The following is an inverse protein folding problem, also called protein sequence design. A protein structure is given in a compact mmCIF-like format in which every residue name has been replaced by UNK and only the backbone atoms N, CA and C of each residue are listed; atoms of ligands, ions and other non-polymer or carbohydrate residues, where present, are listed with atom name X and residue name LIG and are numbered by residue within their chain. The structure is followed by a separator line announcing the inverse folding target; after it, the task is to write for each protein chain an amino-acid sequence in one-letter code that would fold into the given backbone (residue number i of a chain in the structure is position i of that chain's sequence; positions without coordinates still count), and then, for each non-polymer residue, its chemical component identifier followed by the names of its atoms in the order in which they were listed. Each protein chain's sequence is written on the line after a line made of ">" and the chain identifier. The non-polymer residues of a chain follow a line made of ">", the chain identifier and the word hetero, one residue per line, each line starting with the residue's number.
data_IF_294573338219
#
_entry.id   IF_294573338219
#
_cell.length_a   1.000
_cell.length_b   1.000
_cell.length_c   1.000
_cell.angle_alpha   90.00
_cell.angle_beta   90.00
_cell.angle_gamma   90.00
#
_symmetry.space_group_name_H-M   'P 1'
#
loop_
_entity.id
_entity.type
_entity.pdbx_description
1 polymer ?
#
# COMPACT_ATOMS: atom_id res chain seq x y z
N UNK A 1 40.95 -28.69 -72.28
CA UNK A 1 40.32 -30.11 -71.14
C UNK A 1 40.77 -29.66 -69.91
N UNK A 2 42.60 -29.27 -69.79
CA UNK A 2 42.37 -29.00 -68.24
C UNK A 2 42.16 -27.72 -67.27
N UNK A 3 41.83 -26.78 -67.34
CA UNK A 3 41.17 -25.57 -66.41
C UNK A 3 39.79 -26.77 -65.88
N UNK A 4 38.74 -27.16 -66.14
CA UNK A 4 37.62 -27.60 -65.67
C UNK A 4 37.80 -28.54 -64.71
N UNK A 5 38.74 -29.35 -64.92
CA UNK A 5 39.57 -30.28 -63.67
C UNK A 5 40.07 -29.94 -62.85
N UNK A 6 41.26 -28.96 -63.25
CA UNK A 6 41.64 -28.01 -61.84
C UNK A 6 40.00 -26.95 -61.02
N UNK A 7 39.50 -26.33 -61.35
CA UNK A 7 38.72 -25.74 -60.47
C UNK A 7 37.74 -26.88 -59.95
N UNK A 8 37.56 -27.87 -60.45
CA UNK A 8 36.81 -28.77 -59.73
C UNK A 8 37.60 -29.92 -59.30
N UNK A 9 38.96 -29.99 -59.33
CA UNK A 9 40.01 -29.97 -57.93
C UNK A 9 40.04 -29.11 -56.65
N UNK A 10 39.86 -27.73 -56.85
CA UNK A 10 39.91 -27.02 -55.91
C UNK A 10 38.61 -26.53 -55.24
N UNK A 11 37.51 -26.78 -55.88
CA UNK A 11 36.41 -26.94 -55.24
C UNK A 11 36.13 -28.42 -54.20
N UNK A 12 36.35 -29.04 -54.58
CA UNK A 12 36.58 -30.50 -53.71
C UNK A 12 37.74 -30.49 -52.28
N UNK A 13 38.79 -29.86 -53.15
CA UNK A 13 39.46 -29.76 -51.80
C UNK A 13 39.25 -28.26 -50.51
N UNK A 14 38.82 -27.91 -51.28
CA UNK A 14 37.87 -26.53 -50.09
C UNK A 14 36.79 -27.21 -49.56
N UNK A 15 35.93 -27.55 -50.28
CA UNK A 15 35.08 -28.37 -49.37
C UNK A 15 35.19 -28.99 -48.26
N UNK A 16 36.08 -30.36 -48.69
CA UNK A 16 36.83 -31.10 -47.82
C UNK A 16 37.61 -31.07 -46.70
N UNK A 17 38.31 -29.37 -46.79
CA UNK A 17 39.08 -28.86 -45.82
C UNK A 17 38.16 -28.35 -44.82
N UNK A 18 36.94 -27.55 -45.47
CA UNK A 18 35.93 -26.60 -44.91
C UNK A 18 35.28 -27.82 -43.80
N UNK A 19 35.05 -29.02 -44.48
CA UNK A 19 34.40 -30.14 -43.54
C UNK A 19 35.15 -30.65 -42.36
N UNK A 20 36.30 -30.42 -42.37
CA UNK A 20 37.36 -31.00 -41.23
C UNK A 20 37.83 -30.15 -40.65
N UNK A 21 37.47 -28.45 -41.05
CA UNK A 21 37.65 -27.37 -39.89
C UNK A 21 36.31 -27.46 -39.34
N UNK A 22 34.97 -27.26 -39.99
CA UNK A 22 33.45 -27.71 -39.15
C UNK A 22 33.64 -28.41 -38.10
N UNK A 23 34.20 -29.94 -38.39
CA UNK A 23 33.82 -31.02 -37.00
C UNK A 23 35.04 -30.81 -36.54
N UNK A 24 36.28 -29.87 -36.52
CA UNK A 24 37.03 -29.92 -35.24
C UNK A 24 36.51 -28.40 -34.60
N UNK A 25 36.32 -27.67 -35.00
CA UNK A 25 34.93 -26.40 -34.50
C UNK A 25 34.02 -27.20 -33.53
N UNK A 26 33.22 -28.09 -34.02
CA UNK A 26 32.42 -28.91 -33.38
C UNK A 26 32.87 -29.27 -31.95
N UNK A 27 34.13 -30.43 -32.16
CA UNK A 27 34.56 -30.78 -31.14
C UNK A 27 35.21 -29.75 -30.21
N UNK A 28 35.79 -28.67 -30.74
CA UNK A 28 36.01 -27.61 -29.53
C UNK A 28 35.21 -27.13 -29.11
N UNK A 29 34.08 -26.38 -29.41
CA UNK A 29 32.71 -26.54 -28.82
C UNK A 29 31.87 -27.31 -27.69
N UNK A 30 32.51 -28.40 -28.09
CA UNK A 30 31.68 -29.02 -27.16
C UNK A 30 32.46 -29.41 -26.09
N UNK A 31 34.07 -29.62 -25.99
CA UNK A 31 34.84 -29.66 -24.79
C UNK A 31 34.93 -27.88 -24.43
N UNK A 32 34.47 -27.00 -24.76
CA UNK A 32 34.39 -25.79 -24.53
C UNK A 32 32.96 -25.38 -23.16
N UNK A 33 32.41 -26.61 -23.85
CA UNK A 33 30.80 -26.53 -23.18
C UNK A 33 31.42 -27.72 -21.84
N UNK A 34 31.73 -28.88 -21.84
CA UNK A 34 32.15 -29.37 -20.60
C UNK A 34 32.53 -29.35 -19.72
N UNK A 35 33.54 -28.13 -20.77
CA UNK A 35 34.79 -27.33 -19.36
C UNK A 35 34.25 -26.83 -18.40
N UNK A 36 33.25 -25.34 -19.02
CA UNK A 36 32.06 -24.66 -18.52
C UNK A 36 31.20 -25.10 -17.56
N UNK A 37 30.89 -26.02 -17.39
CA UNK A 37 30.17 -27.12 -17.02
C UNK A 37 31.04 -27.58 -15.48
N UNK A 38 32.04 -28.10 -15.81
CA UNK A 38 32.97 -28.38 -14.67
C UNK A 38 33.40 -27.01 -14.10
N UNK A 39 33.87 -25.88 -14.15
CA UNK A 39 33.96 -24.61 -14.24
C UNK A 39 32.89 -24.51 -13.00
N UNK A 40 31.32 -24.93 -12.90
CA UNK A 40 30.53 -24.18 -12.65
C UNK A 40 29.55 -25.04 -11.44
N UNK A 41 30.54 -26.43 -11.56
CA UNK A 41 30.12 -27.43 -10.12
C UNK A 41 30.40 -27.06 -8.99
N UNK A 42 31.57 -25.90 -8.99
CA UNK A 42 31.76 -25.34 -7.44
C UNK A 42 30.29 -25.16 -6.87
N UNK A 43 29.90 -23.98 -7.26
CA UNK A 43 28.61 -23.24 -7.31
C UNK A 43 27.34 -24.49 -6.91
N UNK A 44 27.26 -25.72 -7.83
CA UNK A 44 26.24 -26.11 -7.29
C UNK A 44 26.37 -27.22 -6.23
N UNK A 45 27.58 -27.61 -5.63
CA UNK A 45 27.95 -28.34 -4.96
C UNK A 45 27.14 -27.94 -3.46
N UNK A 46 26.96 -28.37 -2.27
CA UNK A 46 26.36 -27.83 -1.44
C UNK A 46 27.54 -26.94 -0.23
N UNK A 47 27.05 -26.00 -0.24
CA UNK A 47 27.89 -24.43 0.72
C UNK A 47 28.83 -24.50 1.34
N UNK A 48 28.85 -25.98 2.13
CA UNK A 48 30.07 -26.27 2.91
C UNK A 48 31.50 -26.36 2.16
N UNK A 49 31.84 -26.66 1.38
CA UNK A 49 33.39 -26.89 0.87
C UNK A 49 33.77 -25.79 0.29
N UNK A 50 33.39 -24.67 -0.20
CA UNK A 50 34.12 -23.66 -0.47
C UNK A 50 34.18 -22.23 0.50
N UNK A 51 32.99 -22.35 1.20
CA UNK A 51 32.63 -21.09 2.34
C UNK A 51 34.26 -21.90 3.37
N UNK A 52 34.43 -23.06 3.66
CA UNK A 52 35.46 -23.58 5.06
C UNK A 52 36.83 -23.50 4.44
N UNK A 53 36.70 -23.03 2.96
CA UNK A 53 38.57 -22.71 2.61
C UNK A 53 38.94 -21.79 1.97
N UNK A 54 37.91 -20.53 2.15
CA UNK A 54 38.39 -18.98 1.76
C UNK A 54 37.49 -17.74 2.17
N UNK A 55 36.83 -18.60 2.46
CA UNK A 55 35.42 -17.16 3.10
C UNK A 55 34.43 -17.02 1.86
N UNK A 56 34.00 -15.27 2.02
CA UNK A 56 33.66 -15.13 0.91
C UNK A 56 33.68 -13.93 -0.03
N UNK A 57 35.14 -13.93 0.12
CA UNK A 57 36.25 -13.02 -0.59
C UNK A 57 36.76 -14.21 -2.17
N UNK A 58 37.18 -15.56 -1.75
CA UNK A 58 37.70 -16.75 -2.19
C UNK A 58 36.59 -17.17 -3.60
N UNK A 59 35.24 -16.53 -2.86
CA UNK A 59 34.31 -16.63 -4.02
C UNK A 59 33.64 -15.87 -5.03
N UNK A 60 34.04 -14.50 -4.23
CA UNK A 60 33.86 -13.78 -4.57
C UNK A 60 35.36 -13.32 -6.22
N UNK A 61 36.35 -13.13 -5.65
CA UNK A 61 37.48 -13.74 -6.54
C UNK A 61 37.10 -14.56 -7.80
N UNK A 62 37.05 -15.74 -7.31
CA UNK A 62 36.22 -17.03 -8.53
C UNK A 62 35.37 -16.80 -9.16
N UNK A 63 34.52 -15.73 -8.99
CA UNK A 63 32.93 -15.42 -9.89
C UNK A 63 33.81 -14.55 -10.75
N UNK A 64 34.50 -13.25 -10.25
CA UNK A 64 35.20 -12.35 -11.11
C UNK A 64 35.91 -12.86 -11.71
N UNK A 65 37.21 -13.57 -11.81
CA UNK A 65 37.71 -14.39 -12.99
C UNK A 65 37.54 -14.84 -13.83
N UNK A 66 35.99 -16.39 -13.00
CA UNK A 66 35.76 -17.29 -14.52
C UNK A 66 34.39 -16.92 -15.00
N UNK A 67 33.49 -15.82 -14.28
CA UNK A 67 32.24 -15.62 -15.08
C UNK A 67 32.65 -15.36 -16.08
N UNK A 68 33.65 -13.77 -16.42
CA UNK A 68 34.26 -13.24 -17.88
C UNK A 68 34.20 -14.37 -19.01
N UNK A 69 35.51 -15.44 -18.19
CA UNK A 69 35.84 -16.01 -19.02
C UNK A 69 35.14 -17.01 -19.69
N UNK A 70 34.48 -17.30 -18.89
CA UNK A 70 32.80 -18.44 -19.58
C UNK A 70 32.04 -17.81 -20.47
N UNK A 71 31.87 -16.39 -20.03
CA UNK A 71 30.89 -15.51 -21.16
C UNK A 71 31.44 -15.72 -22.51
N UNK A 72 33.23 -14.99 -22.39
CA UNK A 72 33.76 -14.85 -23.21
C UNK A 72 34.11 -16.45 -24.32
N UNK A 73 34.28 -17.49 -23.90
CA UNK A 73 34.50 -18.35 -24.16
C UNK A 73 32.71 -19.22 -24.78
N UNK A 74 32.38 -18.56 -24.69
CA UNK A 74 30.74 -19.69 -24.88
C UNK A 74 29.98 -18.77 -25.72
N UNK A 75 30.16 -17.32 -25.89
CA UNK A 75 29.85 -16.39 -27.03
C UNK A 75 30.67 -16.88 -28.07
N UNK A 76 32.19 -17.22 -27.98
CA UNK A 76 32.61 -17.36 -29.16
C UNK A 76 32.66 -19.03 -30.39
N UNK A 77 31.64 -19.77 -29.13
CA UNK A 77 31.27 -20.90 -29.52
C UNK A 77 30.28 -21.35 -28.75
N UNK A 78 29.31 -20.82 -29.47
CA UNK A 78 27.93 -21.39 -29.15
C UNK A 78 27.49 -22.81 -29.34
N UNK A 79 27.03 -23.37 -28.43
CA UNK A 79 26.60 -25.16 -28.63
C UNK A 79 25.67 -25.46 -29.34
N UNK A 80 25.52 -26.61 -30.59
CA UNK A 80 24.56 -26.43 -31.56
C UNK A 80 23.28 -27.02 -30.89
N UNK A 81 23.17 -27.37 -29.75
CA UNK A 81 21.76 -27.73 -29.24
C UNK A 81 21.09 -26.71 -28.41
N UNK A 82 21.55 -25.38 -28.22
CA UNK A 82 20.90 -24.05 -27.78
C UNK A 82 19.28 -23.99 -28.60
N UNK A 83 19.89 -23.95 -29.77
CA UNK A 83 18.58 -23.43 -30.77
C UNK A 83 17.90 -24.12 -30.90
N UNK A 84 18.13 -25.74 -30.36
CA UNK A 84 16.94 -27.14 -30.76
C UNK A 84 16.11 -27.11 -29.35
N UNK A 85 16.89 -26.56 -28.27
CA UNK A 85 16.79 -26.20 -26.89
C UNK A 85 15.13 -25.29 -26.84
N UNK A 86 15.80 -23.73 -27.27
CA UNK A 86 15.40 -22.72 -27.11
C UNK A 86 13.60 -23.26 -28.21
N UNK A 87 14.11 -23.93 -29.73
CA UNK A 87 12.55 -24.09 -30.16
C UNK A 87 12.17 -24.90 -29.88
N UNK A 88 12.63 -26.02 -28.56
CA UNK A 88 11.67 -27.17 -27.85
C UNK A 88 10.92 -26.34 -26.49
N UNK A 89 11.73 -25.51 -25.89
CA UNK A 89 10.62 -24.49 -25.39
C UNK A 89 10.03 -23.84 -25.50
N UNK A 90 9.87 -22.91 -26.62
CA UNK A 90 8.93 -22.15 -27.54
C UNK A 90 8.11 -22.92 -27.63
N UNK A 91 8.08 -24.47 -28.14
CA UNK A 91 6.98 -25.34 -28.72
C UNK A 91 6.18 -25.70 -27.33
N UNK A 92 7.10 -26.25 -26.13
CA UNK A 92 6.04 -26.19 -24.90
C UNK A 92 5.57 -25.13 -24.22
N UNK A 93 6.03 -24.48 -24.25
CA UNK A 93 5.24 -22.78 -24.23
C UNK A 93 4.16 -22.33 -24.89
N UNK A 94 3.97 -22.85 -26.23
CA UNK A 94 2.73 -22.87 -26.77
C UNK A 94 1.99 -23.79 -26.45
N UNK A 95 2.15 -24.99 -26.36
CA UNK A 95 1.68 -26.32 -25.99
C UNK A 95 0.90 -26.16 -24.73
N UNK A 96 1.78 -25.80 -23.74
CA UNK A 96 0.72 -24.87 -22.08
C UNK A 96 0.43 -23.80 -22.28
N UNK A 97 -0.12 -23.25 -23.22
CA UNK A 97 -0.83 -21.75 -23.52
C UNK A 97 -2.44 -22.42 -23.07
N UNK A 98 -2.60 -23.20 -23.98
CA UNK A 98 -4.25 -23.21 -24.36
C UNK A 98 -4.80 -23.81 -23.04
N UNK A 99 -3.96 -25.34 -22.09
CA UNK A 99 -4.56 -25.95 -20.91
C UNK A 99 -3.59 -24.35 -20.17
N UNK A 100 -3.31 -24.22 -19.94
CA UNK A 100 -2.90 -22.95 -18.14
C UNK A 100 -4.45 -21.30 -18.31
N UNK A 101 -4.52 -21.37 -19.96
CA UNK A 101 -5.67 -20.40 -20.27
C UNK A 101 -7.15 -21.54 -19.69
N UNK A 102 -7.31 -22.18 -19.85
CA UNK A 102 -8.38 -22.85 -19.27
C UNK A 102 -8.15 -23.55 -17.74
N UNK A 103 -7.25 -23.73 -17.42
CA UNK A 103 -7.46 -23.86 -15.84
C UNK A 103 -7.53 -22.35 -15.30
N UNK A 104 -6.63 -21.31 -15.69
CA UNK A 104 -6.99 -19.91 -15.24
C UNK A 104 -8.68 -19.64 -15.43
N UNK A 105 -9.19 -19.83 -15.96
CA UNK A 105 -10.65 -19.42 -16.78
C UNK A 105 -11.48 -20.49 -15.55
N UNK A 106 -11.50 -21.73 -15.85
CA UNK A 106 -11.86 -22.36 -14.47
C UNK A 106 -11.11 -22.07 -12.65
N UNK A 107 -10.15 -21.77 -12.67
CA UNK A 107 -10.20 -21.25 -11.39
C UNK A 107 -10.39 -19.61 -11.12
N UNK A 108 -10.81 -18.72 -12.25
CA UNK A 108 -11.63 -17.14 -12.22
C UNK A 108 -13.06 -17.79 -11.82
N UNK A 109 -13.47 -18.66 -12.58
CA UNK A 109 -15.47 -19.41 -12.05
C UNK A 109 -15.33 -20.10 -10.69
N UNK A 110 -14.24 -20.56 -10.39
CA UNK A 110 -14.32 -21.36 -8.89
C UNK A 110 -13.86 -19.94 -7.89
N UNK A 111 -13.39 -19.00 -8.06
CA UNK A 111 -12.94 -18.32 -7.15
C UNK A 111 -14.51 -16.74 -7.60
N UNK A 112 -15.13 -16.93 -8.19
CA UNK A 112 -16.70 -15.81 -8.54
C UNK A 112 -17.10 -15.93 -7.47
N UNK A 113 -17.63 -17.24 -6.56
CA UNK A 113 -18.80 -17.03 -5.63
C UNK A 113 -17.59 -16.79 -4.37
N UNK A 114 -16.25 -16.62 -4.54
CA UNK A 114 -15.68 -16.15 -3.24
C UNK A 114 -15.59 -14.75 -3.00
N UNK A 115 -14.89 -14.33 -4.05
CA UNK A 115 -15.34 -13.15 -4.57
C UNK A 115 -16.60 -12.28 -4.23
N UNK A 116 -17.46 -13.00 -3.94
CA UNK A 116 -18.89 -12.51 -3.53
C UNK A 116 -19.17 -12.16 -2.14
N UNK A 117 -18.83 -13.22 -1.73
CA UNK A 117 -18.55 -13.49 -0.08
C UNK A 117 -17.71 -12.31 0.15
N UNK A 118 -16.66 -12.20 0.08
CA UNK A 118 -15.25 -11.31 0.02
C UNK A 118 -16.18 -9.93 0.35
N UNK A 119 -16.84 -9.78 -1.20
CA UNK A 119 -17.87 -8.36 -0.86
C UNK A 119 -18.87 -8.01 -0.22
N UNK A 120 -19.94 -8.78 0.10
CA UNK A 120 -20.70 -8.86 1.14
C UNK A 120 -20.04 -8.86 2.48
N UNK A 121 -19.30 -9.35 2.85
CA UNK A 121 -18.27 -9.45 4.11
C UNK A 121 -17.38 -7.69 4.23
N UNK A 122 -16.89 -7.41 3.01
CA UNK A 122 -16.39 -5.93 3.28
C UNK A 122 -18.05 -5.10 3.50
N UNK A 123 -18.82 -5.13 2.87
CA UNK A 123 -20.33 -4.17 2.48
C UNK A 123 -21.00 -4.04 4.59
N UNK A 124 -20.54 -5.37 4.94
CA UNK A 124 -20.49 -5.44 6.35
C UNK A 124 -19.66 -4.56 7.31
N UNK A 125 -19.45 -3.19 6.92
CA UNK A 125 -17.85 -2.48 7.12
C UNK A 125 -17.50 -2.48 8.77
N UNK A 126 -19.06 -2.44 9.43
CA UNK A 126 -18.56 -2.45 11.37
C UNK A 126 -17.99 -3.74 11.40
N UNK A 127 -18.65 -5.23 10.77
CA UNK A 127 -18.05 -6.67 11.17
C UNK A 127 -17.10 -6.70 10.73
N UNK A 128 -16.59 -6.20 9.25
CA UNK A 128 -16.00 -6.61 8.87
C UNK A 128 -13.69 -5.96 9.81
N UNK A 129 -14.56 -4.47 10.12
CA UNK A 129 -13.24 -4.12 11.19
C UNK A 129 -12.94 -4.44 12.22
N UNK A 130 -13.93 -4.87 13.11
CA UNK A 130 -14.37 -5.67 14.41
C UNK A 130 -13.30 -6.65 14.11
N UNK A 131 -13.74 -7.92 13.47
CA UNK A 131 -13.30 -9.11 13.16
C UNK A 131 -11.61 -8.79 12.83
N UNK A 132 -10.78 -7.97 11.93
CA UNK A 132 -9.52 -7.42 11.73
C UNK A 132 -8.99 -6.86 12.95
N UNK A 133 -9.69 -6.14 13.74
CA UNK A 133 -9.07 -6.00 14.81
C UNK A 133 -8.94 -6.71 15.98
N UNK A 134 -9.78 -7.94 15.81
CA UNK A 134 -9.36 -8.95 17.09
C UNK A 134 -8.62 -9.93 16.27
N UNK A 135 -8.40 -9.97 14.64
CA UNK A 135 -7.47 -10.80 14.63
C UNK A 135 -6.19 -10.35 14.57
N UNK A 136 -6.10 -8.89 14.24
CA UNK A 136 -4.30 -8.20 14.47
C UNK A 136 -4.01 -8.55 15.97
N UNK A 137 -5.23 -7.89 16.86
CA UNK A 137 -4.70 -7.55 18.39
C UNK A 137 -4.62 -9.44 19.36
N UNK A 138 -5.32 -10.06 18.63
CA UNK A 138 -4.79 -11.64 18.93
C UNK A 138 -3.34 -12.05 18.60
N UNK A 139 -3.31 -11.50 17.09
CA UNK A 139 -1.50 -11.82 16.48
C UNK A 139 -0.73 -10.97 17.50
N UNK A 140 -0.95 -9.58 17.78
CA UNK A 140 0.29 -9.00 18.67
C UNK A 140 0.33 -9.60 20.00
N UNK A 141 -1.07 -10.02 20.32
CA UNK A 141 -1.06 -10.77 21.64
C UNK A 141 -0.29 -12.08 21.59
N UNK A 142 -0.01 -12.69 21.15
CA UNK A 142 0.48 -13.76 20.77
C UNK A 142 1.95 -14.17 20.34
N UNK A 143 2.40 -12.90 19.81
CA UNK A 143 3.81 -12.45 19.31
C UNK A 143 4.77 -12.01 20.92
N UNK A 144 3.85 -11.10 20.84
CA UNK A 144 4.45 -10.16 21.81
C UNK A 144 4.17 -10.26 23.18
N UNK A 145 3.05 -10.75 24.20
CA UNK A 145 2.92 -11.13 25.06
C UNK A 145 2.80 -12.75 25.69
N UNK A 146 3.53 -13.01 26.33
CA UNK A 146 4.27 -14.47 26.93
C UNK A 146 3.20 -15.58 27.58
N UNK A 147 1.96 -14.63 28.45
CA UNK A 147 1.02 -15.30 29.44
C UNK A 147 -0.11 -14.95 29.76
N UNK A 148 -0.26 -13.88 28.81
CA UNK A 148 -2.04 -13.74 28.81
C UNK A 148 -3.36 -14.43 27.93
N UNK A 149 -3.99 -14.91 28.63
CA UNK A 149 -5.66 -15.46 27.86
C UNK A 149 -6.58 -14.21 27.28
N UNK A 150 -6.46 -13.58 27.99
CA UNK A 150 -7.52 -12.43 27.40
C UNK A 150 -6.84 -11.11 27.30
N UNK A 151 -5.86 -10.76 27.43
CA UNK A 151 -5.31 -9.21 27.09
C UNK A 151 -5.70 -8.60 25.88
N UNK A 152 -6.21 -9.18 24.94
CA UNK A 152 -6.73 -8.85 23.65
C UNK A 152 -8.04 -7.94 23.74
N UNK A 153 -8.66 -8.36 24.63
CA UNK A 153 -10.58 -8.30 24.61
C UNK A 153 -10.44 -7.10 25.32
N UNK A 154 -9.25 -6.86 26.75
CA UNK A 154 -9.30 -5.96 27.46
C UNK A 154 -8.36 -4.56 26.96
N UNK A 155 -7.70 -4.50 25.76
CA UNK A 155 -7.27 -3.42 24.99
C UNK A 155 -8.19 -3.20 23.98
N UNK A 156 -8.84 -3.79 23.39
CA UNK A 156 -10.26 -3.54 22.84
C UNK A 156 -11.27 -2.62 23.42
N UNK A 157 -11.28 -3.19 24.42
CA UNK A 157 -12.20 -2.33 25.83
C UNK A 157 -11.83 -1.27 26.14
N UNK A 158 -10.41 -0.93 26.32
CA UNK A 158 -9.71 0.07 26.98
C UNK A 158 -10.03 1.20 25.65
N UNK A 159 -9.56 0.86 24.25
CA UNK A 159 -9.74 1.58 23.41
C UNK A 159 -11.08 2.07 22.97
N UNK A 160 -12.06 1.46 22.91
CA UNK A 160 -13.63 1.66 22.88
C UNK A 160 -13.91 2.85 23.47
N UNK A 161 -13.26 2.50 25.07
CA UNK A 161 -13.90 3.48 26.08
C UNK A 161 -13.34 4.74 26.07
N UNK A 162 -11.69 5.04 25.20
CA UNK A 162 -11.09 5.81 24.85
C UNK A 162 -12.23 6.95 23.61
N UNK A 163 -12.23 5.99 22.54
CA UNK A 163 -13.19 6.35 21.44
C UNK A 163 -14.62 6.72 22.27
N UNK A 164 -15.20 6.33 22.84
CA UNK A 164 -16.36 7.02 23.40
C UNK A 164 -16.11 8.54 23.96
N UNK A 165 -15.15 8.86 24.98
CA UNK A 165 -14.94 9.68 25.54
C UNK A 165 -14.45 10.90 24.22
N UNK A 166 -14.29 10.36 23.58
CA UNK A 166 -13.50 11.64 22.33
C UNK A 166 -14.63 11.92 21.69
N UNK A 167 -15.66 10.52 21.12
CA UNK A 167 -16.93 10.77 20.81
C UNK A 167 -17.86 12.04 21.61
N UNK A 168 -17.84 11.72 22.90
CA UNK A 168 -18.66 12.86 23.58
C UNK A 168 -18.28 14.17 23.59
N UNK A 169 -16.64 14.30 23.86
CA UNK A 169 -15.93 15.97 23.37
C UNK A 169 -16.35 16.33 22.13
N UNK A 170 -16.42 15.56 21.03
CA UNK A 170 -16.47 15.99 19.62
C UNK A 170 -17.95 16.16 19.78
N UNK A 171 -18.93 15.45 20.18
CA UNK A 171 -20.05 16.23 20.63
C UNK A 171 -20.43 17.17 20.87
N UNK A 172 -19.68 17.44 22.22
CA UNK A 172 -19.83 18.55 22.88
C UNK A 172 -19.70 19.91 21.91
N UNK A 173 -18.07 19.92 21.48
CA UNK A 173 -17.67 20.79 20.59
C UNK A 173 -18.76 20.94 19.23
N UNK A 174 -19.58 20.29 18.29
CA UNK A 174 -19.83 20.24 17.40
C UNK A 174 -21.33 21.37 18.07
N UNK A 175 -22.52 20.09 18.71
CA UNK A 175 -24.01 20.54 19.43
C UNK A 175 -23.75 21.80 19.62
N UNK A 176 -22.80 22.77 20.46
CA UNK A 176 -22.94 23.54 21.58
C UNK A 176 -22.83 24.92 20.86
N UNK A 177 -23.47 25.98 20.38
CA UNK A 177 -23.19 27.17 19.96
C UNK A 177 -22.30 27.82 20.51
N UNK A 178 -21.26 27.87 20.79
CA UNK A 178 -19.47 28.36 21.14
C UNK A 178 -20.40 30.36 21.50
N UNK A 179 -21.00 30.46 20.83
CA UNK A 179 -21.07 32.23 20.52
C UNK A 179 -21.21 32.84 21.81
N UNK A 180 -20.88 33.91 22.05
CA UNK A 180 -20.82 34.87 23.47
C UNK A 180 -22.22 35.71 23.56
N UNK A 181 -23.39 34.92 22.87
CA UNK A 181 -24.47 35.78 22.64
C UNK A 181 -25.51 35.22 22.88
N UNK A 182 -26.22 35.50 23.91
CA UNK A 182 -27.38 34.76 24.03
C UNK A 182 -28.95 35.55 23.89
N UNK A 183 -29.77 35.05 23.41
CA UNK A 183 -30.92 35.41 22.81
C UNK A 183 -31.73 35.64 23.84
N UNK A 184 -32.09 36.77 24.24
CA UNK A 184 -32.89 37.02 25.98
C UNK A 184 -34.48 36.80 24.93
N UNK A 185 -34.19 37.83 23.67
CA UNK A 185 -35.82 37.85 23.46
C UNK A 185 -35.51 37.45 21.98
N UNK A 186 -36.57 37.01 21.28
CA UNK A 186 -36.64 36.97 19.25
C UNK A 186 -35.62 37.95 18.65
N UNK A 187 -35.24 38.98 19.10
CA UNK A 187 -34.99 40.05 18.27
C UNK A 187 -33.45 40.79 19.19
N UNK A 188 -33.24 40.50 20.04
CA UNK A 188 -32.11 41.17 21.04
C UNK A 188 -31.00 40.10 21.35
N UNK A 189 -29.67 40.17 20.36
CA UNK A 189 -28.59 40.11 20.33
C UNK A 189 -27.93 40.66 21.84
N UNK A 190 -27.88 40.12 23.03
CA UNK A 190 -27.23 40.63 23.85
C UNK A 190 -25.90 40.05 24.46
N UNK A 191 -24.97 41.03 24.67
CA UNK A 191 -23.64 39.78 25.13
C UNK A 191 -23.91 39.68 26.75
N UNK A 192 -23.75 38.48 26.78
CA UNK A 192 -24.13 38.00 28.29
C UNK A 192 -22.85 37.40 29.09
N UNK A 193 -21.77 37.74 28.69
CA UNK A 193 -20.00 37.69 29.18
C UNK A 193 -20.31 36.25 29.97
N UNK A 194 -20.96 36.68 31.16
CA UNK A 194 -20.95 36.03 32.36
C UNK A 194 -21.67 34.54 32.53
N UNK A 195 -22.98 35.08 31.81
CA UNK A 195 -23.85 33.49 31.55
C UNK A 195 -23.16 32.48 30.38
N UNK A 196 -21.93 33.27 29.72
CA UNK A 196 -21.65 33.11 28.61
C UNK A 196 -20.63 31.96 28.90
N UNK A 197 -19.49 32.46 29.89
CA UNK A 197 -18.64 32.08 30.62
C UNK A 197 -19.03 30.69 31.19
N UNK A 198 -19.86 30.92 32.57
CA UNK A 198 -20.50 29.52 33.56
C UNK A 198 -20.91 28.88 32.46
N UNK A 199 -21.42 28.82 31.55
CA UNK A 199 -21.78 27.96 30.81
C UNK A 199 -21.14 26.75 30.23
N UNK A 200 -19.97 27.65 29.75
CA UNK A 200 -18.84 27.01 28.81
C UNK A 200 -18.35 26.53 30.72
N UNK A 201 -18.01 26.69 31.28
CA UNK A 201 -17.66 26.23 32.41
C UNK A 201 -17.80 24.83 32.93
N UNK A 202 -19.22 24.69 33.03
CA UNK A 202 -20.29 23.88 33.27
C UNK A 202 -20.13 22.87 32.58
N UNK A 203 -19.86 23.04 31.52
CA UNK A 203 -19.87 21.89 30.10
C UNK A 203 -18.41 21.61 29.84
N UNK A 204 -17.49 22.03 29.97
CA UNK A 204 -15.96 21.64 30.63
C UNK A 204 -16.17 20.67 31.59
N UNK A 205 -16.34 21.10 33.04
CA UNK A 205 -16.57 20.52 33.92
C UNK A 205 -17.17 19.04 34.05
N UNK A 206 -18.48 18.84 33.24
CA UNK A 206 -18.99 17.40 32.61
C UNK A 206 -18.27 16.87 31.83
N UNK A 207 -17.29 17.02 30.97
CA UNK A 207 -16.41 16.75 30.20
C UNK A 207 -15.69 16.06 30.40
N UNK A 208 -14.71 17.19 32.22
CA UNK A 208 -14.02 16.54 32.53
C UNK A 208 -13.78 15.73 33.83
N UNK A 209 -15.16 15.68 34.63
CA UNK A 209 -15.62 14.70 35.49
C UNK A 209 -16.29 13.11 34.93
N UNK A 210 -16.53 13.16 33.50
CA UNK A 210 -17.00 12.00 32.63
C UNK A 210 -15.58 11.65 32.68
N UNK A 211 -14.41 12.28 32.20
CA UNK A 211 -13.15 11.68 31.24
C UNK A 211 -12.14 10.87 33.06
N UNK A 212 -12.27 11.81 33.84
CA UNK A 212 -11.96 11.29 35.02
C UNK A 212 -12.98 9.88 35.68
N UNK A 213 -14.28 10.11 35.67
CA UNK A 213 -15.11 8.86 36.17
C UNK A 213 -14.96 7.45 35.21
N UNK A 214 -14.50 8.13 34.02
CA UNK A 214 -14.11 6.58 33.01
C UNK A 214 -13.11 6.05 33.43
N UNK A 215 -11.71 6.80 33.50
CA UNK A 215 -10.47 6.54 33.59
C UNK A 215 -10.36 5.87 34.71
N UNK A 216 -11.28 6.10 35.79
CA UNK A 216 -11.32 5.41 37.52
C UNK A 216 -12.22 4.56 37.29
N UNK A 217 -13.33 4.12 36.32
CA UNK A 217 -13.93 2.66 36.41
C UNK A 217 -13.31 2.27 35.47
N UNK A 218 -11.97 2.56 34.58
CA UNK A 218 -11.00 1.29 33.81
C UNK A 218 -9.95 1.28 35.03
N UNK A 219 -9.46 1.85 36.02
CA UNK A 219 -8.31 1.39 37.00
C UNK A 219 -9.22 0.54 37.79
N UNK A 220 -10.51 0.98 38.43
CA UNK A 220 -11.42 -0.47 39.18
C UNK A 220 -11.14 -1.38 38.85
N UNK A 221 -11.56 -1.39 37.38
CA UNK A 221 -11.90 -2.49 36.52
C UNK A 221 -10.80 -3.62 36.43
N UNK A 222 -9.75 -2.90 35.88
CA UNK A 222 -8.37 -3.29 36.29
C UNK A 222 -7.83 -3.69 37.45
N UNK A 223 -7.93 -2.84 38.31
CA UNK A 223 -7.41 -3.94 39.74
C UNK A 223 -8.80 -4.61 40.32
N UNK A 224 -9.55 -4.83 40.10
CA UNK A 224 -10.21 -6.23 40.30
C UNK A 224 -10.00 -7.09 40.16
N UNK A 225 -10.25 -7.54 38.41
CA UNK A 225 -9.73 -8.21 37.36
C UNK A 225 -8.71 -9.42 37.34
N UNK A 226 -7.61 -8.62 38.29
CA UNK A 226 -6.50 -9.71 38.40
C UNK A 226 -5.72 -9.71 37.67
N UNK A 227 -5.53 -7.94 37.01
CA UNK A 227 -4.59 -7.33 36.54
C UNK A 227 -2.56 -7.82 36.34
N UNK A 228 -2.87 -8.66 37.39
CA UNK A 228 -1.08 -9.40 37.88
C UNK A 228 -0.53 -9.46 36.58
N UNK A 229 -0.32 -9.88 35.57
CA UNK A 229 -0.01 -10.25 34.56
C UNK A 229 -0.08 -9.00 33.19
N UNK A 230 -1.21 -8.45 33.19
CA UNK A 230 -0.89 -7.50 32.17
C UNK A 230 0.04 -6.37 32.29
N UNK A 231 1.22 -6.75 31.62
CA UNK A 231 2.26 -5.72 30.87
C UNK A 231 2.49 -5.85 29.74
N UNK A 232 1.74 -4.65 29.27
CA UNK A 232 1.67 -4.80 27.67
C UNK A 232 2.99 -4.27 27.04
N UNK A 233 4.11 -4.56 26.33
CA UNK A 233 5.15 -4.22 26.06
C UNK A 233 4.82 -3.15 25.29
N UNK A 234 5.89 -2.15 25.13
CA UNK A 234 5.29 -0.76 24.17
C UNK A 234 5.56 -0.65 22.96
N UNK A 235 6.05 -2.08 22.60
CA UNK A 235 5.62 -2.31 20.86
C UNK A 235 4.52 -3.17 20.06
N UNK A 236 3.60 -3.60 22.02
CA UNK A 236 2.29 -4.05 21.85
C UNK A 236 1.56 -3.15 21.61
N UNK A 237 1.54 -2.42 22.37
CA UNK A 237 0.51 -0.68 22.65
C UNK A 237 1.12 0.13 21.45
N UNK A 238 1.79 0.38 21.00
CA UNK A 238 2.08 1.37 19.99
C UNK A 238 1.60 0.37 18.87
N UNK A 239 1.51 -0.65 18.04
CA UNK A 239 1.03 -1.59 16.97
C UNK A 239 -0.64 -1.35 16.75
N UNK A 240 -0.78 -1.76 18.23
CA UNK A 240 -2.61 -2.22 18.58
C UNK A 240 -3.09 -0.99 18.80
N UNK A 241 -2.58 0.32 19.23
CA UNK A 241 -2.90 1.49 19.57
C UNK A 241 -3.01 2.02 18.08
N UNK A 242 -2.11 2.16 17.59
CA UNK A 242 -1.70 2.86 16.19
C UNK A 242 -2.87 2.19 14.93
N UNK A 243 -3.07 0.39 15.19
CA UNK A 243 -4.32 -0.30 14.25
C UNK A 243 -5.11 0.28 14.41
N UNK A 244 -5.47 0.24 15.31
CA UNK A 244 -7.02 0.89 16.26
C UNK A 244 -7.82 2.36 16.01
N UNK A 245 -6.67 3.33 16.09
CA UNK A 245 -7.23 4.65 15.56
C UNK A 245 -6.94 4.58 14.35
N UNK A 246 -6.27 3.94 13.32
CA UNK A 246 -6.61 4.01 11.73
C UNK A 246 -7.90 3.11 11.16
N UNK A 247 -8.66 2.27 12.17
CA UNK A 247 -9.46 1.21 11.83
C UNK A 247 -10.77 2.05 12.24
N UNK A 248 -10.98 2.31 13.68
CA UNK A 248 -12.01 3.14 14.13
C UNK A 248 -12.34 3.98 13.28
N UNK A 249 -14.25 4.42 13.09
CA UNK A 249 -14.71 5.52 12.56
C UNK A 249 -14.63 7.02 13.14
N UNK A 250 -14.59 7.04 14.15
CA UNK A 250 -14.69 8.16 14.84
C UNK A 250 -13.14 8.88 14.86
N UNK A 251 -12.21 8.13 14.79
CA UNK A 251 -10.96 9.18 14.20
C UNK A 251 -10.66 9.18 13.12
N UNK A 252 -11.01 8.04 11.70
CA UNK A 252 -11.10 8.19 10.78
C UNK A 252 -12.19 9.63 10.02
N UNK A 253 -12.92 9.98 10.96
CA UNK A 253 -13.97 11.53 10.69
C UNK A 253 -13.38 12.35 11.24
N UNK A 254 -12.67 12.32 12.13
CA UNK A 254 -11.87 13.11 12.78
C UNK A 254 -10.58 13.95 12.06
N UNK A 255 -9.66 13.12 11.74
CA UNK A 255 -8.43 13.43 10.63
C UNK A 255 -8.49 14.28 9.83
N UNK A 256 -9.25 13.92 8.70
CA UNK A 256 -9.72 15.32 7.84
C UNK A 256 -9.63 16.74 8.45
N UNK A 257 -10.61 16.82 9.56
CA UNK A 257 -10.82 18.18 9.74
C UNK A 257 -10.06 18.63 10.60
N UNK A 258 -9.25 17.49 11.20
CA UNK A 258 -7.65 18.30 12.09
C UNK A 258 -6.41 18.60 10.96
N UNK A 259 -6.24 17.93 9.76
CA UNK A 259 -5.29 18.05 8.60
C UNK A 259 -6.07 19.69 8.12
N UNK A 260 -7.46 19.85 7.84
CA UNK A 260 -8.14 20.92 7.26
C UNK A 260 -7.95 22.62 8.47
N UNK A 261 -7.89 21.75 9.58
CA UNK A 261 -7.39 22.96 10.32
C UNK A 261 -5.60 23.74 10.21
N UNK A 262 -4.97 22.67 10.24
CA UNK A 262 -3.41 22.88 9.41
C UNK A 262 -2.93 23.76 8.24
N UNK A 263 -3.98 23.99 7.88
CA UNK A 263 -4.48 24.33 6.20
C UNK A 263 -2.44 24.26 5.08
N UNK A 264 -3.13 22.68 4.98
CA UNK A 264 -1.50 22.38 4.50
C UNK A 264 -2.19 22.91 3.18
N UNK A 265 -1.27 23.60 2.13
CA UNK A 265 -1.23 23.94 0.93
C UNK A 265 -0.92 22.90 -0.16
N UNK A 266 -0.38 21.96 0.23
CA UNK A 266 0.49 20.34 -0.53
C UNK A 266 -0.54 19.40 -0.57
N UNK A 267 -1.75 19.46 0.11
CA UNK A 267 -2.80 18.41 0.10
C UNK A 267 -4.04 18.69 -1.12
N UNK A 268 -4.29 20.34 -1.39
CA UNK A 268 -5.27 20.97 -2.65
C UNK A 268 -6.59 20.77 -1.96
N UNK A 269 -6.58 20.38 -0.46
CA UNK A 269 -8.46 20.47 -0.25
C UNK A 269 -8.93 19.05 -0.20
N UNK A 270 -7.76 18.23 -0.97
CA UNK A 270 -8.24 16.31 -0.69
C UNK A 270 -7.73 15.53 0.19
N UNK A 271 -8.01 16.40 1.62
CA UNK A 271 -7.35 15.74 2.75
C UNK A 271 -8.18 14.51 3.38
N UNK A 272 -8.97 14.14 2.86
CA UNK A 272 -9.96 13.02 3.24
C UNK A 272 -10.03 11.98 2.12
N UNK A 273 -9.41 12.32 1.53
CA UNK A 273 -9.25 11.22 0.21
C UNK A 273 -7.71 10.52 0.93
N UNK A 274 -6.63 11.54 0.78
CA UNK A 274 -5.37 11.15 1.56
C UNK A 274 -5.05 10.45 2.49
N UNK A 275 -6.26 10.81 3.94
CA UNK A 275 -6.46 9.79 4.84
C UNK A 275 -6.94 8.48 4.90
N UNK A 276 -7.40 8.60 3.86
CA UNK A 276 -8.62 7.49 3.62
C UNK A 276 -7.48 6.27 2.98
N UNK A 277 -6.59 6.97 2.41
CA UNK A 277 -5.53 5.92 1.89
C UNK A 277 -4.76 5.26 2.47
N UNK A 278 -4.25 6.53 3.21
CA UNK A 278 -2.94 6.04 4.24
C UNK A 278 -3.56 5.46 5.93
N UNK A 279 -4.52 5.96 6.09
CA UNK A 279 -4.73 5.00 7.31
C UNK A 279 -5.32 3.49 7.28
N UNK A 280 -5.74 3.17 5.17
CA UNK A 280 -5.80 1.97 5.14
C UNK A 280 -4.30 1.22 4.78
N UNK A 281 -3.42 1.96 3.77
CA UNK A 281 -1.91 1.78 3.70
C UNK A 281 -1.19 1.31 4.82
N UNK A 282 -1.68 2.19 6.18
CA UNK A 282 -0.49 2.08 7.58
C UNK A 282 -1.41 0.56 7.58
N UNK A 283 -2.51 0.63 7.97
CA UNK A 283 -2.85 -0.91 8.54
C UNK A 283 -2.63 -2.05 8.12
N UNK A 284 -2.88 -2.11 6.92
CA UNK A 284 -2.25 -3.02 5.52
C UNK A 284 -0.82 -3.69 6.08
N UNK A 285 0.17 -2.41 6.10
CA UNK A 285 1.62 -2.35 6.28
C UNK A 285 1.87 -3.15 8.18
N UNK A 286 1.23 -2.53 8.52
CA UNK A 286 1.61 -3.29 9.96
C UNK A 286 0.96 -4.67 10.20
N UNK A 287 0.19 -4.80 9.35
CA UNK A 287 -0.29 -6.54 9.36
C UNK A 287 0.62 -7.11 8.74
N UNK A 288 1.33 -7.06 7.60
CA UNK A 288 2.59 -7.28 6.45
C UNK A 288 3.63 -7.83 7.70
N UNK A 289 4.17 -7.52 8.09
CA UNK A 289 5.69 -8.16 9.40
C UNK A 289 4.78 -9.05 10.60
N UNK A 290 3.56 -9.31 10.79
CA UNK A 290 2.84 -10.39 11.82
C UNK A 290 3.07 -11.59 11.15
N UNK A 291 2.91 -11.12 9.98
CA UNK A 291 1.98 -13.23 8.71
C UNK A 291 3.41 -13.70 9.02
N UNK A 292 4.65 -13.11 8.80
CA UNK A 292 5.93 -14.07 8.79
C UNK A 292 6.32 -14.13 9.75
N UNK A 293 5.97 -13.30 11.39
CA UNK A 293 6.43 -13.57 12.68
C UNK A 293 5.87 -14.66 13.07
N UNK A 294 4.13 -14.80 12.81
CA UNK A 294 3.59 -15.92 13.14
C UNK A 294 3.88 -17.47 12.54
N UNK A 295 3.99 -16.95 11.53
CA UNK A 295 4.02 -18.42 10.95
C UNK A 295 6.13 -18.86 11.51
N UNK A 296 6.71 -18.16 11.50
CA UNK A 296 8.09 -18.62 12.76
C UNK A 296 7.95 -19.30 14.19
N UNK A 297 6.66 -18.94 14.59
CA UNK A 297 6.06 -19.07 15.88
C UNK A 297 5.23 -20.27 15.90
N UNK A 298 5.06 -20.99 14.40
CA UNK A 298 4.55 -22.42 14.05
C UNK A 298 3.05 -22.27 14.25
N UNK A 299 2.69 -20.96 13.85
CA UNK A 299 1.16 -20.82 14.42
C UNK A 299 -0.10 -20.46 13.26
N UNK A 300 0.33 -21.75 11.91
CA UNK A 300 0.13 -21.57 10.65
C UNK A 300 -1.61 -21.11 10.60
N UNK A 301 -2.11 -21.69 11.50
CA UNK A 301 -3.74 -21.58 11.15
C UNK A 301 -3.95 -19.85 11.28
N UNK A 302 -3.19 -19.24 12.12
CA UNK A 302 -4.02 -17.97 12.48
C UNK A 302 -2.64 -16.69 11.50
N UNK A 303 -1.55 -17.21 11.17
CA UNK A 303 -1.14 -16.66 10.23
C UNK A 303 -1.58 -16.78 8.72
N UNK A 304 -2.45 -17.20 7.94
CA UNK A 304 -2.85 -17.96 7.09
C UNK A 304 -4.30 -16.67 7.28
N UNK A 305 -5.22 -16.78 8.16
CA UNK A 305 -6.25 -15.77 8.60
C UNK A 305 -5.81 -14.38 8.31
N UNK A 306 -4.70 -13.77 9.35
CA UNK A 306 -4.18 -12.60 9.34
C UNK A 306 -3.93 -11.92 7.89
N UNK A 307 -2.94 -12.94 6.96
CA UNK A 307 -2.85 -13.22 6.00
C UNK A 307 -3.94 -12.54 4.85
N UNK A 308 -4.82 -14.02 4.96
CA UNK A 308 -6.43 -13.54 3.89
C UNK A 308 -7.25 -12.31 4.40
N UNK A 309 -7.03 -12.35 5.44
CA UNK A 309 -8.24 -11.08 5.65
C UNK A 309 -7.54 -9.63 6.17
N UNK A 310 -6.72 -9.69 6.36
CA UNK A 310 -5.76 -8.43 6.93
C UNK A 310 -5.03 -7.74 5.44
N UNK A 311 -4.16 -8.55 5.07
CA UNK A 311 -3.34 -8.48 3.63
C UNK A 311 -3.96 -8.29 2.47
N UNK A 312 -4.51 -9.78 1.98
CA UNK A 312 -4.83 -10.13 1.06
C UNK A 312 -6.60 -9.37 0.88
N UNK A 313 -7.04 -9.45 1.50
CA UNK A 313 -9.05 -8.39 1.54
C UNK A 313 -8.89 -7.17 1.13
N UNK A 314 -8.19 -6.85 2.29
CA UNK A 314 -7.83 -4.80 2.62
C UNK A 314 -7.04 -4.80 1.89
N UNK A 315 -5.75 -5.43 1.08
CA UNK A 315 -5.04 -4.89 0.61
C UNK A 315 -5.69 -4.64 -1.11
N UNK A 316 -6.40 -5.62 -1.49
CA UNK A 316 -6.73 -6.05 -2.87
C UNK A 316 -8.14 -4.89 -3.02
N UNK A 317 -9.08 -5.35 -1.95
CA UNK A 317 -10.55 -4.47 -1.70
C UNK A 317 -10.27 -2.99 -1.27
N UNK A 318 -10.28 -2.77 0.19
CA UNK A 318 -10.09 -1.45 0.60
C UNK A 318 -9.35 -0.51 0.06
N UNK A 319 -7.73 -0.74 -0.13
CA UNK A 319 -6.76 -0.02 -0.11
C UNK A 319 -6.74 0.37 -1.96
N UNK A 320 -7.04 -1.03 -2.80
CA UNK A 320 -7.13 -0.92 -4.57
C UNK A 320 -8.14 0.36 -4.39
N UNK A 321 -9.44 -0.05 -3.86
CA UNK A 321 -10.29 0.98 -3.98
C UNK A 321 -10.42 2.72 -3.88
N UNK A 322 -9.50 2.81 -2.67
CA UNK A 322 -9.32 3.88 -2.30
C UNK A 322 -7.94 4.72 -3.37
N UNK A 323 -7.25 3.60 -3.49
CA UNK A 323 -5.90 3.99 -4.69
C UNK A 323 -6.72 4.25 -6.23
N UNK A 324 -7.96 3.51 -6.44
CA UNK A 324 -8.23 3.85 -7.44
C UNK A 324 -9.11 5.38 -7.38
N UNK A 325 -9.75 5.82 -6.50
CA UNK A 325 -10.91 6.76 -6.20
C UNK A 325 -9.75 7.71 -6.11
N UNK A 326 -8.75 7.54 -5.68
CA UNK A 326 -7.08 8.87 -5.44
C UNK A 326 -6.84 9.37 -6.62
N UNK A 327 -6.66 8.30 -7.31
CA UNK A 327 -6.08 8.27 -8.58
C UNK A 327 -6.73 8.82 -9.77
N UNK A 328 -8.20 8.50 -9.61
CA UNK A 328 -9.04 9.01 -10.52
C UNK A 328 -9.14 10.63 -10.23
N UNK A 329 -9.34 11.09 -8.74
CA UNK A 329 -9.40 12.59 -8.57
C UNK A 329 -8.01 13.22 -8.92
N UNK A 330 -6.66 12.53 -9.20
CA UNK A 330 -5.72 12.80 -8.87
C UNK A 330 -5.37 13.35 -10.87
N UNK A 331 -5.94 12.40 -11.50
CA UNK A 331 -5.66 12.14 -13.00
C UNK A 331 -6.95 13.67 -13.85
N UNK A 332 -8.13 13.77 -12.91
CA UNK A 332 -8.86 14.73 -13.85
C UNK A 332 -8.49 16.09 -13.20
N UNK A 333 -7.81 16.58 -11.93
CA UNK A 333 -6.88 17.58 -11.89
C UNK A 333 -5.48 17.60 -12.66
N UNK A 334 -5.04 16.56 -12.67
CA UNK A 334 -3.79 16.83 -13.15
C UNK A 334 -3.26 17.38 -14.80
N UNK A 335 -4.89 17.94 -15.46
CA UNK A 335 -4.82 18.47 -16.90
C UNK A 335 -5.00 19.76 -16.59
N UNK A 336 -5.01 20.33 -15.47
CA UNK A 336 -4.88 21.67 -14.75
C UNK A 336 -4.19 22.20 -14.56
N UNK A 337 -3.25 23.51 -14.87
CA UNK A 337 -2.21 23.91 -14.20
C UNK A 337 -2.51 23.98 -12.79
N UNK A 338 -1.46 24.28 -12.03
CA UNK A 338 -1.53 24.83 -11.09
C UNK A 338 -1.10 26.01 -10.66
N UNK A 339 -1.51 26.96 -9.91
CA UNK A 339 -1.65 28.35 -10.22
C UNK A 339 -0.44 28.62 -9.15
N UNK A 340 0.29 29.31 -8.84
CA UNK A 340 1.83 30.12 -8.91
C UNK A 340 1.39 30.87 -7.29
N UNK A 341 1.62 30.85 -6.18
CA UNK A 341 1.38 32.01 -5.71
C UNK A 341 1.60 33.07 -5.72
N UNK A 342 2.35 33.52 -6.44
CA UNK A 342 2.19 35.11 -6.92
C UNK A 342 0.89 35.42 -7.37
N UNK A 343 0.79 34.15 -8.41
CA UNK A 343 -0.10 34.58 -9.14
C UNK A 343 -1.66 34.45 -8.14
N UNK A 344 -1.63 34.61 -7.72
CA UNK A 344 -2.51 33.76 -6.07
C UNK A 344 -2.96 35.50 -5.51
N UNK A 345 -1.83 35.52 -4.84
CA UNK A 345 -1.25 37.18 -4.56
C UNK A 345 -1.79 38.24 -5.00
N UNK A 346 -1.53 38.39 -6.29
CA UNK A 346 -2.02 39.22 -7.28
C UNK A 346 -3.74 39.17 -7.76
N UNK A 347 -4.12 38.39 -7.89
CA UNK A 347 -5.80 38.10 -7.90
C UNK A 347 -6.53 38.03 -6.48
N UNK A 348 -6.09 38.19 -5.57
CA UNK A 348 -6.54 38.06 -4.14
C UNK A 348 -8.49 37.88 -4.31
N UNK A 349 -8.72 37.01 -4.97
CA UNK A 349 -9.99 36.41 -5.14
C UNK A 349 -10.63 35.16 -4.17
N UNK A 350 -11.81 35.39 -4.23
CA UNK A 350 -12.42 34.22 -3.71
C UNK A 350 -12.68 33.30 -4.76
N UNK A 351 -13.09 31.96 -4.26
CA UNK A 351 -13.38 31.00 -4.59
C UNK A 351 -14.88 30.48 -5.18
N UNK A 352 -15.20 30.80 -6.71
CA UNK A 352 -16.38 31.22 -7.58
C UNK A 352 -17.35 30.09 -6.59
N UNK A 353 -17.00 29.10 -6.25
CA UNK A 353 -18.13 27.39 -6.08
C UNK A 353 -18.32 27.48 -4.52
N UNK A 354 -17.51 27.97 -3.26
CA UNK A 354 -17.38 27.52 -2.20
C UNK A 354 -17.57 29.42 -1.37
N UNK A 355 -17.12 30.30 -2.17
CA UNK A 355 -16.92 31.44 -1.47
C UNK A 355 -15.78 31.70 -0.98
N UNK A 356 -14.70 30.89 -0.61
CA UNK A 356 -14.06 30.95 0.32
C UNK A 356 -12.49 31.44 -0.21
N UNK A 357 -11.66 32.03 0.46
CA UNK A 357 -10.18 32.10 -0.03
C UNK A 357 -9.23 31.24 -0.58
N UNK A 358 -8.43 31.70 -1.63
CA UNK A 358 -8.13 30.77 -2.42
C UNK A 358 -6.15 30.97 -1.91
N UNK A 359 -6.04 30.15 -1.12
CA UNK A 359 -4.44 29.41 -1.24
C UNK A 359 -3.67 28.66 -1.67
N UNK A 360 -4.39 27.42 -2.42
CA UNK A 360 -3.87 26.92 -3.43
C UNK A 360 -5.12 26.67 -4.26
N UNK A 361 -4.99 26.97 -5.81
CA UNK A 361 -6.00 26.60 -6.83
C UNK A 361 -5.40 26.38 -8.05
N UNK A 362 -6.29 25.60 -9.02
CA UNK A 362 -6.18 25.33 -10.25
C UNK A 362 -7.19 26.31 -11.29
N UNK A 363 -5.83 26.35 -12.45
CA UNK A 363 -6.40 27.48 -13.48
C UNK A 363 -6.74 26.33 -14.12
N UNK A 364 -8.26 26.99 -14.98
CA UNK A 364 -8.46 26.16 -15.99
C UNK A 364 -8.26 26.57 -17.41
N UNK A 365 -8.34 26.09 -18.90
CA UNK A 365 -7.95 26.80 -19.84
C UNK A 365 -8.41 28.25 -20.47
N UNK A 366 -9.72 28.54 -19.82
CA UNK A 366 -10.32 29.55 -20.51
C UNK A 366 -9.57 30.74 -18.51
N UNK A 367 -8.37 30.10 -18.16
CA UNK A 367 -7.81 31.32 -17.12
C UNK A 367 -9.05 31.75 -16.23
N UNK A 368 -9.63 31.03 -15.71
CA UNK A 368 -10.47 30.88 -14.50
C UNK A 368 -9.85 30.05 -13.18
N UNK A 369 -10.11 30.50 -11.57
CA UNK A 369 -9.16 29.86 -10.93
C UNK A 369 -10.52 29.08 -9.81
N UNK A 370 -10.10 28.16 -9.39
CA UNK A 370 -10.97 27.49 -8.34
C UNK A 370 -9.52 26.16 -7.16
N UNK A 371 -10.49 26.44 -6.31
CA UNK A 371 -10.28 25.00 -5.35
C UNK A 371 -9.73 23.88 -6.26
N UNK A 372 -8.88 22.75 -5.68
CA UNK A 372 -9.03 22.08 -6.71
C UNK A 372 -10.02 20.58 -6.35
N UNK A 373 -10.28 20.91 -4.88
CA UNK A 373 -11.50 20.06 -4.55
C UNK A 373 -12.75 20.54 -4.96
N UNK A 374 -13.32 21.97 -5.15
CA UNK A 374 -14.20 22.74 -5.92
C UNK A 374 -14.38 22.16 -7.54
N UNK A 375 -12.85 22.32 -7.96
CA UNK A 375 -13.09 21.65 -9.69
C UNK A 375 -13.47 20.01 -9.51
N UNK A 376 -12.96 19.30 -9.04
CA UNK A 376 -13.15 17.90 -9.22
C UNK A 376 -14.85 17.95 -8.82
N UNK A 377 -15.20 18.93 -8.13
CA UNK A 377 -16.49 18.36 -7.55
C UNK A 377 -17.75 19.07 -9.12
N UNK A 378 -17.42 19.55 -9.79
CA UNK A 378 -17.86 20.80 -10.71
C UNK A 378 -17.79 19.25 -12.04
N UNK A 379 -16.50 19.23 -12.34
CA UNK A 379 -15.89 18.16 -13.07
C UNK A 379 -16.72 16.60 -13.02
N UNK A 380 -17.22 16.13 -11.73
CA UNK A 380 -18.04 15.09 -11.58
C UNK A 380 -19.24 15.23 -12.40
N UNK A 381 -19.85 17.21 -12.23
CA UNK A 381 -21.26 17.16 -12.83
C UNK A 381 -21.67 17.58 -13.98
N UNK A 382 -20.36 18.40 -14.33
CA UNK A 382 -20.18 19.04 -15.91
C UNK A 382 -18.84 19.27 -16.27
N UNK A 383 -18.74 18.83 -17.97
CA UNK A 383 -17.64 19.29 -18.52
C UNK A 383 -17.66 20.74 -18.54
N UNK A 384 -18.40 21.94 -18.47
CA UNK A 384 -18.26 22.92 -18.65
C UNK A 384 -17.39 24.08 -17.39
N UNK A 385 -17.18 25.17 -17.76
CA UNK A 385 -16.42 25.78 -16.19
C UNK A 385 -17.47 26.50 -15.87
N UNK A 386 -17.86 26.63 -14.79
CA UNK A 386 -18.91 27.19 -13.18
C UNK A 386 -19.20 28.91 -14.06
N UNK A 387 -18.18 29.25 -14.63
CA UNK A 387 -17.89 30.74 -14.55
C UNK A 387 -18.58 31.76 -16.19
N UNK A 388 -17.76 30.94 -16.75
CA UNK A 388 -18.01 31.46 -18.26
C UNK A 388 -18.98 30.12 -19.13
N UNK A 389 -19.31 28.98 -18.75
CA UNK A 389 -20.14 28.10 -19.52
C UNK A 389 -19.82 27.51 -20.65
N UNK A 390 -17.62 27.84 -20.75
CA UNK A 390 -16.80 27.29 -21.74
C UNK A 390 -16.20 25.63 -21.56
N UNK A 391 -16.69 24.72 -22.52
CA UNK A 391 -16.03 24.05 -22.39
C UNK A 391 -14.55 23.17 -22.14
N UNK A 392 -13.91 22.73 -21.50
CA UNK A 392 -12.39 22.64 -21.26
C UNK A 392 -11.88 22.01 -22.27
N UNK A 393 -11.38 22.72 -23.35
CA UNK A 393 -10.45 22.02 -24.44
C UNK A 393 -9.17 22.73 -23.60
N UNK A 394 -8.32 21.51 -24.09
CA UNK A 394 -6.45 21.33 -23.54
C UNK A 394 -6.00 21.61 -25.22
N UNK A 395 -5.51 22.62 -25.40
CA UNK A 395 -4.69 22.61 -26.75
C UNK A 395 -3.39 21.97 -26.87
#
# INVERSE_FOLDING_TARGET
>A
MGMISRVRGRIRSDSFSKIHTMKSEAKIANIVWLLSVVLLLPYWAPRGLFVALGGAWLMAAYTCLVVPVLISANYRYPARWYPAVAKLAQEVARRLRAPSACLLGVLQTAYTPIERAERLFLQMNNLSTMICQLLVFTACDKLLVSQGRLTCLYSLMFYNVITYSVSYVREICTKEDWSPYVNVTRHSRVKHLAMSATKIVLEWTKAVTFIVTITFILLTLGLEQGLEHFRPTALYTAITGTYYLLTERTFLELWPIALSAMKLEKLEGMEALYCGVWARGVTTALALPLVPALAWCERWRLSILVLYVCVFMHGRHRLGEALVKMNEACDSLAKFRRATPEELSTLEDVCAVCLGSMKSARVTPCAHYFHADCLRRCLATSDRCPICVRPYVFC
#
